data_IF_765865803007
#
_entry.id   IF_765865803007
#
_cell.length_a   1.000
_cell.length_b   1.000
_cell.length_c   1.000
_cell.angle_alpha   90.00
_cell.angle_beta   90.00
_cell.angle_gamma   90.00
#
_symmetry.space_group_name_H-M   'P 1'
#
loop_
_entity.id
_entity.type
_entity.pdbx_description
1 polymer ?
#
# COMPACT_ATOMS: atom_id res chain seq x y z
N UNK A 1 14.16 -27.20 9.95
CA UNK A 1 13.36 -25.67 9.79
C UNK A 1 14.20 -25.05 9.13
N UNK A 2 14.78 -23.98 8.51
CA UNK A 2 15.95 -23.17 8.15
C UNK A 2 15.35 -22.06 9.21
N UNK A 3 16.54 -21.21 9.50
CA UNK A 3 16.94 -20.16 10.37
C UNK A 3 17.75 -18.94 10.27
N UNK A 4 17.72 -17.98 10.07
CA UNK A 4 18.47 -16.90 9.61
C UNK A 4 18.46 -15.46 10.37
N UNK A 5 18.82 -14.28 10.56
CA UNK A 5 18.82 -13.34 10.74
C UNK A 5 19.76 -12.19 10.50
N UNK A 6 19.27 -10.86 9.89
CA UNK A 6 20.19 -10.17 9.78
C UNK A 6 19.77 -8.69 10.55
N UNK A 7 20.18 -7.29 10.59
CA UNK A 7 20.38 -5.95 10.97
C UNK A 7 20.46 -5.17 9.61
N UNK A 8 19.19 -4.00 9.74
CA UNK A 8 19.54 -2.71 8.87
C UNK A 8 19.46 -1.43 9.33
N UNK A 9 19.66 -0.65 8.76
CA UNK A 9 19.29 0.66 9.32
C UNK A 9 18.09 1.46 8.66
N UNK A 10 17.27 1.52 9.49
CA UNK A 10 15.83 1.97 8.30
C UNK A 10 16.10 2.79 7.93
N UNK A 11 15.89 2.91 6.61
CA UNK A 11 15.69 3.71 5.45
C UNK A 11 17.02 4.76 4.58
N UNK A 12 18.45 3.69 5.47
CA UNK A 12 19.70 4.07 5.04
C UNK A 12 19.87 4.07 3.44
N UNK A 13 20.33 5.26 3.01
CA UNK A 13 20.25 5.95 1.37
C UNK A 13 19.07 5.84 0.86
N UNK A 14 17.76 5.16 1.03
CA UNK A 14 16.86 5.62 0.77
C UNK A 14 15.41 6.05 1.25
N UNK A 15 15.58 6.73 2.43
CA UNK A 15 14.73 7.66 3.55
C UNK A 15 13.26 6.74 3.75
N UNK A 16 12.22 7.46 4.26
CA UNK A 16 11.39 7.10 4.79
C UNK A 16 9.93 5.97 3.77
N UNK A 17 9.16 5.18 3.93
CA UNK A 17 8.53 5.00 2.97
C UNK A 17 7.65 3.86 3.52
N UNK A 18 6.82 3.07 2.46
CA UNK A 18 6.09 1.56 2.83
C UNK A 18 7.02 0.81 1.87
N UNK A 19 8.00 -0.05 2.75
CA UNK A 19 9.07 -1.26 2.04
C UNK A 19 8.37 -2.53 1.86
N UNK A 20 8.19 -2.68 0.96
CA UNK A 20 7.78 -4.16 0.21
C UNK A 20 8.96 -5.65 1.10
N UNK A 21 8.40 -6.77 1.76
CA UNK A 21 8.64 -7.93 1.62
C UNK A 21 7.69 -8.59 1.35
N UNK A 22 7.97 -9.75 1.09
CA UNK A 22 6.84 -10.66 0.53
C UNK A 22 8.09 -12.27 -0.04
N UNK A 23 7.51 -13.20 0.23
CA UNK A 23 7.61 -14.40 -1.01
C UNK A 23 7.62 -13.97 -2.11
N UNK A 24 9.08 -14.24 -2.62
CA UNK A 24 9.20 -13.96 -4.38
C UNK A 24 9.29 -14.71 -5.22
N UNK A 25 8.20 -15.96 -4.65
CA UNK A 25 7.39 -16.65 -5.58
C UNK A 25 6.02 -16.18 -5.70
N UNK A 26 5.75 -15.72 -7.39
CA UNK A 26 4.59 -14.73 -7.37
C UNK A 26 3.01 -15.63 -7.13
N UNK A 27 3.05 -16.40 -7.27
CA UNK A 27 1.54 -17.09 -6.68
C UNK A 27 1.22 -17.01 -5.13
N UNK A 28 2.44 -17.05 -4.56
CA UNK A 28 2.58 -16.93 -2.82
C UNK A 28 2.45 -15.06 -2.80
N UNK A 29 3.08 -14.46 -3.22
CA UNK A 29 2.63 -12.94 -2.84
C UNK A 29 1.96 -12.85 -3.13
N UNK A 30 0.61 -13.25 -4.22
CA UNK A 30 -0.49 -13.00 -5.11
C UNK A 30 -1.49 -13.37 -3.87
N UNK A 31 -1.10 -14.76 -3.11
CA UNK A 31 -2.10 -15.19 -2.19
C UNK A 31 -2.14 -14.54 -0.39
N UNK A 32 -0.89 -13.73 -0.71
CA UNK A 32 -0.73 -12.75 0.47
C UNK A 32 0.20 -12.77 1.37
N UNK A 33 1.26 -13.83 1.07
CA UNK A 33 2.55 -14.10 1.63
C UNK A 33 3.27 -12.58 1.34
N UNK A 34 2.85 -11.21 1.98
CA UNK A 34 3.44 -9.98 1.65
C UNK A 34 3.05 -9.37 3.22
N UNK A 35 4.02 -8.08 3.16
CA UNK A 35 4.07 -7.47 4.42
C UNK A 35 5.02 -6.12 3.97
N UNK A 36 4.96 -5.24 5.18
CA UNK A 36 5.31 -3.98 5.32
C UNK A 36 5.92 -3.37 5.98
N UNK A 37 8.01 -3.23 5.25
CA UNK A 37 8.56 -2.53 6.38
C UNK A 37 7.93 -1.02 6.88
N UNK A 38 7.59 -0.50 7.58
CA UNK A 38 6.85 0.75 7.46
C UNK A 38 8.16 1.73 8.44
N UNK A 39 8.92 2.71 7.39
CA UNK A 39 9.99 3.32 7.73
C UNK A 39 9.29 4.97 7.87
N UNK A 40 9.16 5.48 8.97
CA UNK A 40 8.64 6.30 9.69
C UNK A 40 9.57 7.25 9.11
N UNK A 41 9.24 9.00 9.05
CA UNK A 41 10.17 9.83 9.73
C UNK A 41 9.83 10.19 10.79
N UNK A 42 11.17 10.83 11.32
CA UNK A 42 10.96 11.46 12.40
C UNK A 42 9.71 12.07 13.18
N UNK A 43 9.09 12.41 12.40
CA UNK A 43 7.64 13.28 12.79
C UNK A 43 6.63 12.27 12.58
N UNK A 44 7.02 10.97 12.57
CA UNK A 44 5.75 10.13 12.82
C UNK A 44 5.10 9.56 11.28
N UNK A 45 5.18 10.24 10.44
CA UNK A 45 4.75 10.52 8.90
C UNK A 45 5.74 9.33 8.15
N UNK A 46 4.52 8.85 7.09
CA UNK A 46 5.13 8.08 6.37
C UNK A 46 4.57 8.39 4.96
N UNK A 47 5.69 8.96 3.68
CA UNK A 47 5.32 9.71 2.61
C UNK A 47 4.22 8.32 1.43
N UNK A 48 3.40 8.88 1.02
CA UNK A 48 2.59 8.23 -0.18
C UNK A 48 1.83 6.82 0.70
N UNK A 49 1.74 6.73 1.86
CA UNK A 49 0.98 5.29 2.35
C UNK A 49 -0.12 5.92 3.26
N UNK A 50 -1.18 5.82 2.96
CA UNK A 50 -2.53 6.16 3.81
C UNK A 50 -2.63 4.34 4.69
N UNK A 51 -2.82 4.56 6.06
CA UNK A 51 -3.28 3.28 6.44
C UNK A 51 -4.56 3.35 6.26
N UNK A 52 -4.93 2.02 5.14
CA UNK A 52 -6.74 1.45 4.93
C UNK A 52 -6.86 0.96 6.21
N UNK A 53 -6.49 0.21 6.88
CA UNK A 53 -7.09 -0.84 7.74
C UNK A 53 -6.31 -0.39 9.50
N UNK A 54 -6.01 0.66 9.57
CA UNK A 54 -4.92 0.81 10.91
C UNK A 54 -5.90 2.15 11.77
N UNK A 55 -6.54 1.45 12.31
CA UNK A 55 -7.61 2.35 13.25
C UNK A 55 -6.78 4.03 13.80
N UNK A 56 -7.12 4.93 13.08
CA UNK A 56 -7.44 6.59 13.81
C UNK A 56 -6.26 6.90 14.12
N UNK A 57 -5.33 7.54 13.72
CA UNK A 57 -4.75 8.63 13.86
C UNK A 57 -5.57 10.05 13.47
N UNK A 58 -6.41 10.63 13.78
CA UNK A 58 -6.82 11.80 12.73
C UNK A 58 -5.75 13.44 12.63
N UNK A 59 -5.50 13.49 11.61
CA UNK A 59 -5.61 15.13 11.57
C UNK A 59 -5.74 15.50 10.18
N UNK A 60 -6.50 16.47 9.82
CA UNK A 60 -7.68 16.68 8.57
C UNK A 60 -6.76 17.71 7.80
N UNK A 61 -6.46 17.41 6.33
CA UNK A 61 -6.04 18.08 5.18
C UNK A 61 -6.79 17.86 4.10
N UNK A 62 -8.25 18.89 3.82
CA UNK A 62 -9.40 19.09 2.73
C UNK A 62 -8.45 18.84 1.52
N UNK A 63 -8.53 18.23 0.43
CA UNK A 63 -8.46 18.37 -0.80
C UNK A 63 -9.61 17.86 -1.35
N UNK A 64 -9.54 18.50 -2.73
CA UNK A 64 -11.16 18.43 -3.36
C UNK A 64 -11.75 17.19 -4.24
N UNK A 65 -12.66 17.40 -4.33
CA UNK A 65 -13.29 15.82 -4.98
C UNK A 65 -13.09 16.09 -6.48
N UNK A 66 -11.98 15.60 -7.11
CA UNK A 66 -11.84 15.71 -8.10
C UNK A 66 -13.45 14.98 -9.44
N UNK A 67 -13.75 15.05 -10.00
CA UNK A 67 -15.09 15.29 -10.97
C UNK A 67 -14.83 13.80 -11.77
N UNK A 68 -15.97 13.29 -11.35
CA UNK A 68 -16.43 12.09 -12.02
C UNK A 68 -16.94 12.19 -13.35
N UNK A 69 -16.29 11.85 -14.34
CA UNK A 69 -17.00 11.66 -15.98
C UNK A 69 -17.93 10.67 -15.96
N UNK A 70 -19.09 11.12 -16.04
CA UNK A 70 -20.49 10.62 -16.28
C UNK A 70 -20.36 8.96 -17.06
N UNK A 71 -21.25 7.38 -16.49
CA UNK A 71 -21.58 6.52 -16.99
C UNK A 71 -22.30 6.67 -17.97
N UNK A 72 -22.23 5.70 -18.93
CA UNK A 72 -22.97 5.47 -20.25
C UNK A 72 -22.97 3.75 -20.72
N UNK A 73 -23.60 3.28 -19.63
CA UNK A 73 -24.45 1.83 -20.37
C UNK A 73 -25.38 2.09 -21.43
N UNK A 74 -25.26 1.73 -22.21
CA UNK A 74 -26.76 0.94 -22.89
C UNK A 74 -26.91 -0.18 -23.42
N UNK A 75 -27.35 -1.39 -22.93
CA UNK A 75 -28.25 -2.21 -23.12
C UNK A 75 -28.25 -2.30 -24.54
N UNK A 76 -28.20 -3.22 -24.69
CA UNK A 76 -29.28 -4.39 -26.12
C UNK A 76 -27.66 -5.49 -26.26
N UNK A 77 -27.89 -6.76 -26.81
CA UNK A 77 -29.48 -7.48 -27.04
C UNK A 77 -28.68 -8.99 -27.78
N UNK A 78 -29.61 -9.90 -27.70
CA UNK A 78 -29.84 -11.36 -28.04
C UNK A 78 -28.68 -11.71 -29.48
N UNK A 79 -28.21 -12.67 -29.77
CA UNK A 79 -28.12 -13.96 -30.07
C UNK A 79 -27.49 -14.61 -31.01
N UNK A 80 -27.41 -16.22 -30.57
CA UNK A 80 -26.49 -17.47 -31.00
C UNK A 80 -24.86 -17.42 -30.54
#
# INVERSE_FOLDING_TARGET
GDSFGFQVIAGEGVGAGAWMYHCHVQSHSDMGMAGLFLVKKADGTIPDYEPHHAGASKSPKSSKPAESPDASDPSGGHHH
#
